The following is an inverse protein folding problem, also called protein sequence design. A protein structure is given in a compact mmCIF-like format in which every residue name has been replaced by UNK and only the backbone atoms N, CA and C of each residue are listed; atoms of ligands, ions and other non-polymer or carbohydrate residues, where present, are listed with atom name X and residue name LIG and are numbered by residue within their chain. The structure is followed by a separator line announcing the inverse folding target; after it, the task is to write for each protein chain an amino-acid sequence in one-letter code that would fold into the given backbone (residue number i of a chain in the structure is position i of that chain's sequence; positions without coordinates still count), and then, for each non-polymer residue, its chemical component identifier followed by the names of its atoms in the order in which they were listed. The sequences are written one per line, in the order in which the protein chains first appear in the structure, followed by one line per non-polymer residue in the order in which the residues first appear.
data_IF_637812469969
#
_entry.id   IF_637812469969
#
_cell.length_a   1.000
_cell.length_b   1.000
_cell.length_c   1.000
_cell.angle_alpha   90.00
_cell.angle_beta   90.00
_cell.angle_gamma   90.00
#
_symmetry.space_group_name_H-M   'P 1'
#
loop_
_entity.id
_entity.type
_entity.pdbx_description
1 polymer ?
#
# COMPACT_ATOMS: atom_id res chain seq x y z
N UNK A 1 66.28 25.17 -35.28
CA UNK A 1 65.91 23.52 -35.75
C UNK A 1 65.39 22.54 -34.54
N UNK A 2 66.19 22.41 -33.50
CA UNK A 2 66.08 21.63 -32.65
C UNK A 2 64.96 21.66 -31.57
N UNK A 3 64.74 23.26 -31.15
CA UNK A 3 63.79 23.76 -30.44
C UNK A 3 62.41 23.12 -30.95
N UNK A 4 62.07 23.85 -32.07
CA UNK A 4 61.12 22.87 -32.47
C UNK A 4 60.47 21.64 -32.70
N UNK A 5 61.34 20.77 -32.73
CA UNK A 5 61.16 19.27 -32.69
C UNK A 5 60.72 18.67 -31.43
N UNK A 6 61.56 19.66 -30.10
CA UNK A 6 61.16 19.00 -29.38
C UNK A 6 59.91 19.49 -28.43
N UNK A 7 59.60 20.89 -28.91
CA UNK A 7 58.16 21.41 -28.50
C UNK A 7 57.19 20.35 -29.25
N UNK A 8 57.60 20.02 -30.87
CA UNK A 8 56.09 19.09 -31.24
C UNK A 8 56.10 17.74 -30.33
N UNK A 9 56.94 17.65 -30.19
CA UNK A 9 57.26 16.04 -29.50
C UNK A 9 56.44 15.78 -27.82
N UNK A 10 56.58 16.86 -27.32
CA UNK A 10 55.72 16.85 -26.05
C UNK A 10 54.51 17.35 -26.43
N UNK A 11 53.98 18.14 -27.18
CA UNK A 11 52.38 18.10 -27.30
C UNK A 11 52.09 17.16 -27.88
N UNK A 12 52.90 16.16 -28.71
CA UNK A 12 52.48 14.64 -29.24
C UNK A 12 51.56 14.12 -28.25
N UNK A 13 53.31 14.07 -27.12
CA UNK A 13 52.68 12.76 -26.14
C UNK A 13 51.88 13.41 -24.93
N UNK A 14 51.30 14.13 -24.66
CA UNK A 14 50.53 15.27 -23.58
C UNK A 14 49.35 14.95 -24.70
N UNK A 15 48.96 14.88 -25.72
CA UNK A 15 47.31 14.88 -26.76
C UNK A 15 47.40 12.89 -26.07
N UNK A 16 48.45 12.12 -26.17
CA UNK A 16 47.97 10.54 -26.33
C UNK A 16 47.95 10.46 -24.51
N UNK A 17 48.53 11.17 -23.89
CA UNK A 17 47.98 10.61 -22.91
C UNK A 17 46.92 11.35 -22.05
N UNK A 18 46.18 12.13 -22.79
CA UNK A 18 45.17 12.99 -22.46
C UNK A 18 44.16 12.05 -23.34
N UNK A 19 44.22 11.31 -24.14
CA UNK A 19 43.34 10.97 -24.57
C UNK A 19 42.92 9.18 -23.76
N UNK A 20 44.26 8.43 -23.46
CA UNK A 20 43.98 7.62 -22.71
C UNK A 20 43.64 7.63 -20.92
N UNK A 21 43.40 8.79 -20.49
CA UNK A 21 42.65 9.30 -19.33
C UNK A 21 41.42 9.38 -19.71
N UNK A 22 41.21 10.20 -20.47
CA UNK A 22 39.54 10.30 -20.67
C UNK A 22 38.78 8.92 -21.47
N UNK A 23 39.30 8.06 -21.74
CA UNK A 23 39.02 6.65 -22.51
C UNK A 23 38.71 5.55 -21.36
N UNK A 24 39.67 5.63 -20.06
CA UNK A 24 39.97 4.91 -19.08
C UNK A 24 38.94 5.41 -18.03
N UNK A 25 38.41 7.31 -17.55
CA UNK A 25 38.07 7.62 -17.03
C UNK A 25 36.04 7.38 -17.45
N UNK A 26 35.84 7.15 -18.88
CA UNK A 26 34.50 7.14 -19.73
C UNK A 26 34.49 5.60 -19.39
N UNK A 27 34.99 4.57 -19.69
CA UNK A 27 35.07 3.30 -19.41
C UNK A 27 34.67 2.79 -17.59
N UNK A 28 34.87 3.75 -16.85
CA UNK A 28 34.77 3.51 -15.39
C UNK A 28 33.50 4.31 -15.02
N UNK A 29 33.43 5.26 -15.68
CA UNK A 29 31.70 6.27 -15.44
C UNK A 29 30.54 5.05 -16.00
N UNK A 30 31.04 4.30 -16.98
CA UNK A 30 29.91 3.62 -17.21
C UNK A 30 29.39 2.31 -16.71
N UNK A 31 31.11 1.57 -15.94
CA UNK A 31 30.66 0.69 -15.44
C UNK A 31 30.23 0.87 -13.64
N UNK A 32 30.03 2.18 -13.63
CA UNK A 32 29.29 2.83 -11.76
C UNK A 32 28.06 3.11 -12.45
N UNK A 33 27.51 3.48 -13.70
CA UNK A 33 26.03 3.58 -14.34
C UNK A 33 25.45 2.32 -14.29
N UNK A 34 26.24 1.15 -14.71
CA UNK A 34 25.25 -0.01 -15.07
C UNK A 34 25.10 -0.76 -13.60
N UNK A 35 26.11 -0.97 -12.93
CA UNK A 35 25.61 -1.37 -11.31
C UNK A 35 25.18 -0.61 -10.25
N UNK A 36 24.44 0.25 -10.70
CA UNK A 36 23.79 1.45 -9.91
C UNK A 36 22.16 1.26 -10.22
N UNK A 37 22.19 1.49 -11.57
CA UNK A 37 21.18 0.59 -12.30
C UNK A 37 20.44 -0.65 -12.21
N UNK A 38 21.59 -1.64 -12.04
CA UNK A 38 21.17 -2.62 -11.63
C UNK A 38 21.02 -3.42 -10.50
N UNK A 39 21.67 -2.29 -9.32
CA UNK A 39 20.83 -2.02 -7.62
C UNK A 39 19.51 -1.53 -7.68
N UNK A 40 19.45 -0.06 -8.55
CA UNK A 40 17.89 0.73 -8.27
C UNK A 40 17.04 -0.52 -8.92
N UNK A 41 17.73 -1.20 -9.69
CA UNK A 41 16.33 -2.28 -10.60
C UNK A 41 15.64 -3.08 -9.70
N UNK A 42 17.15 -4.02 -9.06
CA UNK A 42 16.58 -5.04 -8.24
C UNK A 42 15.52 -4.44 -6.65
N UNK A 43 16.05 -3.25 -6.36
CA UNK A 43 15.33 -2.61 -5.17
C UNK A 43 13.67 -2.42 -5.47
N UNK A 44 13.55 -1.12 -6.61
CA UNK A 44 12.56 -1.73 -7.28
C UNK A 44 11.39 -2.97 -7.69
N UNK A 45 12.02 -3.81 -7.76
CA UNK A 45 11.63 -4.84 -8.12
C UNK A 45 11.04 -5.77 -6.77
N UNK A 46 11.47 -6.14 -5.87
CA UNK A 46 11.08 -6.35 -4.97
C UNK A 46 10.03 -5.59 -3.99
N UNK A 47 9.72 -4.61 -4.31
CA UNK A 47 8.60 -3.35 -3.77
C UNK A 47 6.83 -3.48 -4.81
N UNK A 48 7.92 -3.78 -5.48
CA UNK A 48 6.67 -3.84 -6.29
C UNK A 48 5.70 -5.22 -6.49
N UNK A 49 6.85 -6.24 -6.02
CA UNK A 49 6.36 -7.89 -5.64
C UNK A 49 5.59 -7.99 -4.54
N UNK A 50 5.42 -7.13 -3.55
CA UNK A 50 4.81 -7.26 -2.10
C UNK A 50 4.03 -6.53 -2.46
N UNK A 51 3.35 -5.59 -3.73
CA UNK A 51 2.37 -4.98 -3.58
C UNK A 51 0.70 -6.00 -4.06
N UNK A 52 -0.12 -5.71 -3.14
CA UNK A 52 -1.58 -6.76 -3.63
C UNK A 52 -1.75 -5.93 -4.67
N UNK A 53 -2.28 -6.59 -5.58
CA UNK A 53 -2.93 -6.17 -7.53
C UNK A 53 -4.08 -5.65 -6.91
N UNK A 54 -4.38 -4.13 -7.31
CA UNK A 54 -5.52 -3.59 -6.87
C UNK A 54 -6.83 -3.94 -6.74
N UNK A 55 -7.03 -4.94 -7.91
CA UNK A 55 -8.44 -6.05 -7.99
C UNK A 55 -8.47 -7.02 -6.93
N UNK A 56 -7.19 -7.97 -6.34
CA UNK A 56 -7.14 -8.26 -5.31
C UNK A 56 -7.96 -7.81 -4.03
N UNK A 57 -7.46 -6.46 -3.61
CA UNK A 57 -7.82 -5.57 -2.60
C UNK A 57 -9.08 -5.74 -2.66
N UNK A 58 -9.79 -4.67 -3.56
CA UNK A 58 -11.01 -4.15 -3.91
C UNK A 58 -11.92 -5.61 -3.63
N UNK A 59 -11.40 -7.18 -4.30
CA UNK A 59 -12.29 -8.08 -4.10
C UNK A 59 -12.69 -8.97 -2.79
N UNK A 60 -11.64 -8.89 -2.34
CA UNK A 60 -11.14 -8.63 -1.01
C UNK A 60 -12.00 -8.21 -0.03
N UNK A 61 -12.13 -6.59 -0.25
CA UNK A 61 -12.65 -5.42 0.40
C UNK A 61 -14.64 -5.82 0.35
N UNK A 62 -14.63 -5.78 -0.52
CA UNK A 62 -16.32 -6.26 -1.07
C UNK A 62 -16.79 -7.54 -0.45
N UNK A 63 -15.86 -8.72 -0.26
CA UNK A 63 -16.40 -9.83 -0.17
C UNK A 63 -16.58 -9.46 2.01
N UNK A 64 -15.46 -9.08 2.27
CA UNK A 64 -16.33 -8.85 4.16
C UNK A 64 -17.32 -7.92 3.92
N UNK A 65 -17.42 -6.63 3.10
CA UNK A 65 -18.48 -6.19 3.35
C UNK A 65 -19.90 -6.73 2.82
N UNK A 66 -20.26 -7.30 2.01
CA UNK A 66 -21.55 -8.25 1.74
C UNK A 66 -21.41 -9.41 2.60
N UNK A 67 -20.14 -9.61 3.60
CA UNK A 67 -20.36 -10.71 4.55
C UNK A 67 -21.01 -10.16 5.60
N UNK A 68 -20.37 -9.16 5.68
CA UNK A 68 -20.97 -8.33 7.39
C UNK A 68 -22.44 -8.03 6.94
N UNK A 69 -23.27 -7.57 6.06
CA UNK A 69 -24.17 -7.10 5.46
C UNK A 69 -25.21 -8.03 6.36
N UNK A 70 -24.48 -9.60 5.46
CA UNK A 70 -25.43 -10.37 5.79
C UNK A 70 -25.67 -11.50 6.92
N UNK A 71 -24.48 -11.14 8.18
CA UNK A 71 -24.18 -11.50 9.10
C UNK A 71 -25.74 -10.58 10.28
N UNK A 72 -25.51 -9.23 9.82
CA UNK A 72 -26.36 -8.16 10.25
C UNK A 72 -27.99 -8.53 9.39
N UNK A 73 -28.02 -8.89 9.17
CA UNK A 73 -29.80 -9.18 8.32
C UNK A 73 -30.04 -10.40 9.29
N UNK A 74 -29.01 -11.46 9.43
CA UNK A 74 -28.95 -12.91 10.04
C UNK A 74 -29.52 -12.47 11.55
N UNK A 75 -28.50 -11.92 12.39
CA UNK A 75 -28.94 -11.56 13.64
C UNK A 75 -30.01 -10.88 13.70
N UNK A 76 -30.48 -9.92 12.91
CA UNK A 76 -31.53 -9.00 13.13
C UNK A 76 -33.08 -10.21 12.97
N UNK A 77 -32.60 -11.15 12.21
CA UNK A 77 -33.74 -12.18 11.87
C UNK A 77 -33.82 -12.65 13.42
N UNK A 78 -33.07 -13.23 13.78
CA UNK A 78 -32.90 -13.79 15.14
C UNK A 78 -33.48 -13.24 16.22
N UNK A 79 -32.95 -11.88 16.50
CA UNK A 79 -33.13 -10.75 17.70
C UNK A 79 -34.71 -10.49 17.22
N UNK A 80 -34.77 -10.14 16.54
CA UNK A 80 -36.63 -9.92 15.53
C UNK A 80 -37.12 -11.26 15.88
N UNK A 81 -37.10 -12.40 16.02
CA UNK A 81 -38.03 -13.44 16.62
C UNK A 81 -38.24 -13.28 17.54
N UNK A 82 -36.92 -12.11 18.39
CA UNK A 82 -37.11 -12.76 20.29
C UNK A 82 -37.71 -10.53 20.36
N UNK A 83 -38.95 -10.51 20.39
CA UNK A 83 -39.24 -9.09 20.31
C UNK A 83 -39.28 -8.49 21.52
N UNK A 84 -39.38 -9.00 23.02
CA UNK A 84 -39.20 -8.61 24.30
C UNK A 84 -37.83 -7.86 24.57
N UNK A 85 -37.12 -7.95 23.70
CA UNK A 85 -35.52 -7.47 24.42
C UNK A 85 -35.05 -6.38 24.05
N UNK A 86 -36.14 -5.60 23.25
CA UNK A 86 -35.64 -4.11 22.40
C UNK A 86 -34.76 -3.18 22.99
N UNK A 87 -35.15 -3.04 24.49
CA UNK A 87 -34.30 -1.78 24.73
C UNK A 87 -32.93 -2.75 24.98
N UNK A 88 -32.43 -3.79 25.30
CA UNK A 88 -31.62 -4.59 25.90
C UNK A 88 -30.47 -4.48 24.51
N UNK A 89 -31.22 -4.59 23.37
CA UNK A 89 -30.26 -4.73 21.99
C UNK A 89 -29.99 -3.06 21.33
N UNK A 90 -30.82 -2.18 21.93
CA UNK A 90 -30.09 -1.06 21.95
C UNK A 90 -28.80 -0.44 22.52
N UNK A 91 -29.03 -0.91 24.07
CA UNK A 91 -27.89 -0.65 24.59
C UNK A 91 -26.14 -1.30 24.56
N UNK A 92 -26.63 -3.02 23.75
CA UNK A 92 -25.55 -3.40 23.52
C UNK A 92 -25.02 -2.96 22.18
N UNK A 93 -26.34 -2.40 20.65
CA UNK A 93 -25.53 -1.79 20.17
C UNK A 93 -24.82 -0.51 20.43
N UNK A 94 -24.94 0.21 21.23
CA UNK A 94 -24.56 1.27 21.77
C UNK A 94 -22.99 0.44 22.89
N UNK A 95 -22.81 -0.06 23.65
CA UNK A 95 -21.36 -0.38 24.04
C UNK A 95 -20.91 -1.28 22.85
N UNK A 96 -20.91 -1.77 21.36
CA UNK A 96 -20.65 -2.11 20.44
C UNK A 96 -19.87 -0.82 19.95
N UNK A 97 -20.61 -0.06 19.86
CA UNK A 97 -20.22 1.39 18.71
C UNK A 97 -18.98 1.81 19.69
N UNK A 98 -19.34 2.86 20.70
CA UNK A 98 -18.20 2.73 21.54
C UNK A 98 -17.13 2.23 21.68
N UNK A 99 -16.95 0.38 22.17
CA UNK A 99 -15.79 0.14 21.97
C UNK A 99 -14.77 -0.11 20.63
N UNK A 100 -15.81 0.18 19.54
CA UNK A 100 -15.05 0.15 18.20
C UNK A 100 -14.57 1.47 17.70
N UNK A 101 -14.87 2.58 18.38
CA UNK A 101 -14.50 3.86 18.44
C UNK A 101 -13.53 4.31 19.31
N UNK A 102 -13.37 3.77 20.67
CA UNK A 102 -11.96 3.59 21.56
C UNK A 102 -11.00 2.73 20.71
N UNK A 103 -11.31 1.50 20.35
CA UNK A 103 -10.30 1.02 19.05
C UNK A 103 -9.90 1.27 18.11
N UNK A 104 -10.37 2.17 17.26
CA UNK A 104 -9.55 2.55 15.97
C UNK A 104 -8.76 4.31 16.40
N UNK A 105 -9.48 4.89 17.45
CA UNK A 105 -8.89 6.28 18.03
C UNK A 105 -7.16 5.50 18.48
N UNK A 106 -7.27 4.48 19.54
CA UNK A 106 -6.36 4.28 20.14
C UNK A 106 -4.97 3.16 19.27
N UNK A 107 -5.43 3.65 17.94
CA UNK A 107 -4.35 2.80 16.73
C UNK A 107 -4.04 3.46 15.41
N UNK A 108 -2.76 3.88 15.98
CA UNK A 108 -1.97 4.73 14.27
C UNK A 108 -1.72 3.36 13.36
N UNK A 109 -2.31 2.25 13.05
CA UNK A 109 -1.71 0.96 12.69
C UNK A 109 -2.25 0.97 11.05
N UNK A 110 -1.86 1.57 10.08
CA UNK A 110 -2.76 1.25 8.24
C UNK A 110 -2.42 -0.03 7.82
N UNK A 111 -2.61 -1.34 8.78
CA UNK A 111 -2.78 -1.84 8.31
C UNK A 111 -3.44 -2.75 7.73
N UNK A 112 -3.97 -3.69 6.46
CA UNK A 112 -4.28 -4.66 5.65
C UNK A 112 -5.36 -5.05 6.68
N UNK A 113 -5.19 -5.74 7.61
CA UNK A 113 -5.87 -6.33 8.54
C UNK A 113 -6.54 -5.42 9.17
N UNK A 114 -6.84 -4.17 9.40
CA UNK A 114 -7.52 -3.12 10.05
C UNK A 114 -8.68 -2.76 8.92
N UNK A 115 -8.16 -2.32 7.59
CA UNK A 115 -9.08 -2.18 6.28
C UNK A 115 -10.02 -3.36 6.13
N UNK A 116 -9.76 -4.55 6.17
CA UNK A 116 -10.60 -5.50 6.29
C UNK A 116 -11.57 -5.41 7.43
N UNK A 117 -11.32 -5.62 8.57
CA UNK A 117 -11.83 -5.29 9.89
C UNK A 117 -12.89 -3.97 9.53
N UNK A 118 -12.66 -3.17 9.02
CA UNK A 118 -13.21 -1.56 8.54
C UNK A 118 -14.43 -1.86 7.97
N UNK A 119 -14.04 -2.67 6.86
CA UNK A 119 -14.58 -2.63 5.65
C UNK A 119 -16.07 -4.04 6.14
N UNK A 120 -15.26 -4.68 7.07
CA UNK A 120 -16.65 -5.33 7.73
C UNK A 120 -17.44 -5.04 8.40
N UNK A 121 -16.87 -3.79 9.42
CA UNK A 121 -17.68 -2.93 10.03
C UNK A 121 -18.80 -2.22 9.73
N UNK A 122 -18.54 -1.40 8.27
CA UNK A 122 -19.33 -0.50 7.15
C UNK A 122 -20.23 -1.71 6.68
N UNK A 123 -19.64 -2.90 6.62
CA UNK A 123 -21.01 -3.59 6.11
C UNK A 123 -22.35 -4.20 6.82
N UNK A 124 -21.74 -4.54 8.28
CA UNK A 124 -22.92 -4.47 9.28
C UNK A 124 -23.90 -3.51 9.94
N UNK A 125 -23.09 -2.13 9.74
CA UNK A 125 -23.63 -0.40 9.92
C UNK A 125 -24.55 -0.48 8.81
N UNK A 126 -24.27 -1.14 7.34
CA UNK A 126 -25.21 -0.96 6.45
C UNK A 126 -26.30 -1.98 6.26
N UNK A 127 -25.74 -3.01 6.81
CA UNK A 127 -26.92 -4.10 6.87
C UNK A 127 -28.14 -3.78 8.18
N UNK A 128 -28.03 -3.30 9.15
CA UNK A 128 -29.07 -3.08 10.48
C UNK A 128 -29.26 -1.60 9.63
N UNK A 129 -28.74 -0.63 8.88
CA UNK A 129 -29.60 0.62 8.58
C UNK A 129 -30.75 0.21 7.70
N UNK A 130 -30.64 -0.85 6.60
CA UNK A 130 -31.31 -1.12 5.37
C UNK A 130 -32.58 -1.77 6.06
N UNK A 131 -32.11 -2.37 6.97
CA UNK A 131 -33.54 -3.19 8.19
C UNK A 131 -34.44 -2.23 8.81
N UNK A 132 -33.52 -1.19 9.23
CA UNK A 132 -34.60 -0.33 10.20
C UNK A 132 -35.39 1.05 9.08
N UNK A 133 -34.79 0.95 7.73
CA UNK A 133 -35.70 1.50 7.17
C UNK A 133 -36.82 0.86 6.74
N UNK A 134 -36.58 -0.25 6.69
CA UNK A 134 -38.12 -1.27 6.20
C UNK A 134 -39.03 -1.13 6.99
N UNK A 135 -38.53 -0.97 8.64
CA UNK A 135 -39.72 -0.52 9.65
C UNK A 135 -40.32 0.43 10.03
N UNK A 136 -39.78 1.51 9.11
CA UNK A 136 -40.19 2.77 9.49
C UNK A 136 -40.63 3.50 8.23
N UNK A 137 -41.56 2.82 7.38
CA UNK A 137 -42.15 2.61 6.42
C UNK A 137 -43.81 2.06 6.66
#
# INVERSE_FOLDING_TARGET
MIINLLQSLQKVINIDLRSQYKKKVSTNLNKCNSVSKHFYQRNLKSRIKTRPTHAKVISTGIFFELFGFFLANSAITIVGSVADWDPLAAAIMLCWIEFFNCKFYSSDFNSIYFNLVNNFKIGIIFGIFVDALKLTS
#
